data_IF_255987777548
#
_entry.id   IF_255987777548
#
_cell.length_a   1.000
_cell.length_b   1.000
_cell.length_c   1.000
_cell.angle_alpha   90.00
_cell.angle_beta   90.00
_cell.angle_gamma   90.00
#
_symmetry.space_group_name_H-M   'P 1'
#
loop_
_entity.id
_entity.type
_entity.pdbx_description
1 polymer ?
#
# COMPACT_ATOMS: atom_id res chain seq x y z
N UNK A 1 8.44 -13.72 -18.96
CA UNK A 1 7.75 -12.88 -18.28
C UNK A 1 6.74 -13.39 -17.36
N UNK A 2 7.10 -13.74 -16.20
CA UNK A 2 5.97 -14.01 -15.21
C UNK A 2 5.28 -12.97 -14.83
N UNK A 3 4.08 -12.52 -15.87
CA UNK A 3 3.22 -11.71 -15.37
C UNK A 3 2.55 -13.03 -14.48
N UNK A 4 2.40 -12.75 -13.00
CA UNK A 4 1.62 -13.41 -12.24
C UNK A 4 -0.17 -12.81 -12.11
N UNK A 5 -0.84 -13.87 -11.51
CA UNK A 5 -2.31 -12.97 -12.40
C UNK A 5 -2.67 -11.78 -11.88
N UNK A 6 -3.44 -11.21 -12.88
CA UNK A 6 -3.75 -9.72 -12.93
C UNK A 6 -4.78 -10.10 -12.58
N UNK A 7 -5.00 -9.30 -11.17
CA UNK A 7 -6.22 -9.59 -10.20
C UNK A 7 -7.18 -7.80 -10.99
N UNK A 8 -8.02 -8.14 -11.62
CA UNK A 8 -8.79 -6.92 -11.58
C UNK A 8 -9.42 -6.65 -10.02
N UNK A 9 -9.16 -5.77 -9.00
CA UNK A 9 -10.08 -5.05 -7.96
C UNK A 9 -10.89 -3.67 -8.06
N UNK A 10 -11.78 -3.41 -7.38
CA UNK A 10 -12.23 -2.09 -6.91
C UNK A 10 -11.24 -1.20 -6.17
N UNK A 11 -10.99 -0.46 -6.06
CA UNK A 11 -10.15 0.74 -5.76
C UNK A 11 -10.58 1.03 -4.27
N UNK A 12 -11.93 1.41 -4.31
CA UNK A 12 -12.45 1.86 -2.90
C UNK A 12 -12.35 0.75 -1.93
N UNK A 13 -12.24 -0.61 -2.00
CA UNK A 13 -12.24 -1.35 -1.47
C UNK A 13 -10.77 -1.74 -0.64
N UNK A 14 -9.45 -0.73 -1.82
CA UNK A 14 -8.18 -0.97 -1.45
C UNK A 14 -7.86 -0.06 -0.52
N UNK A 15 -7.11 0.31 0.74
CA UNK A 15 -6.79 0.85 1.91
C UNK A 15 -5.44 1.29 1.79
N UNK A 16 -4.89 2.75 1.77
CA UNK A 16 -3.70 3.38 1.70
C UNK A 16 -2.56 2.71 3.15
N UNK A 17 -1.34 2.48 2.76
CA UNK A 17 -0.42 1.99 3.85
C UNK A 17 0.28 3.42 4.27
N UNK A 18 0.01 4.75 3.88
CA UNK A 18 0.36 5.43 4.12
C UNK A 18 -0.47 6.94 4.48
N UNK A 19 -0.15 7.78 5.49
CA UNK A 19 -1.34 9.15 5.80
C UNK A 19 -0.99 9.86 4.60
N UNK A 20 -0.06 10.12 3.86
CA UNK A 20 0.31 10.73 3.24
C UNK A 20 0.99 10.71 1.47
N UNK A 21 0.58 11.17 0.40
CA UNK A 21 0.60 10.88 -0.53
C UNK A 21 1.67 12.28 -1.05
N UNK A 22 2.76 11.96 -1.80
CA UNK A 22 3.83 13.19 -2.55
C UNK A 22 2.98 14.16 -3.98
N UNK A 23 2.57 15.12 -3.67
CA UNK A 23 2.07 15.87 -4.22
C UNK A 23 2.66 15.78 -5.58
N UNK A 24 4.19 15.84 -5.75
CA UNK A 24 4.86 15.76 -7.04
C UNK A 24 6.04 14.43 -7.16
N UNK A 25 5.71 14.09 -8.11
CA UNK A 25 6.77 12.77 -9.14
C UNK A 25 8.44 13.03 -8.27
N UNK A 26 8.60 14.57 -8.12
CA UNK A 26 9.70 14.67 -7.48
C UNK A 26 9.70 14.30 -6.06
N UNK A 27 11.26 15.25 -5.36
CA UNK A 27 11.03 15.30 -3.62
C UNK A 27 9.84 16.63 -3.79
N UNK A 28 8.59 16.83 -3.00
CA UNK A 28 8.00 17.53 -2.83
C UNK A 28 8.75 19.07 -2.17
N UNK A 29 8.12 20.19 -2.57
CA UNK A 29 8.67 21.47 -2.26
C UNK A 29 8.16 21.94 -1.05
N UNK A 30 8.83 22.22 0.22
CA UNK A 30 8.07 22.97 1.53
C UNK A 30 7.02 23.18 0.90
N UNK A 31 5.75 23.18 1.31
CA UNK A 31 4.38 23.93 1.44
C UNK A 31 3.56 23.79 0.00
N UNK A 32 4.19 22.75 -0.56
CA UNK A 32 3.15 22.78 -1.99
C UNK A 32 2.05 21.89 -1.29
N UNK A 33 0.81 22.11 -1.70
CA UNK A 33 -0.18 21.44 -1.17
C UNK A 33 -1.15 20.93 -2.66
N UNK A 34 -0.69 21.33 -3.54
CA UNK A 34 -1.58 20.87 -5.14
C UNK A 34 -0.79 19.56 -5.73
N UNK A 35 -1.45 18.65 -6.45
CA UNK A 35 -0.53 17.69 -6.93
C UNK A 35 -0.99 17.94 -8.62
N UNK A 36 -0.37 18.98 -9.05
CA UNK A 36 -0.93 19.11 -10.65
C UNK A 36 -0.75 18.39 -11.28
N UNK A 37 0.28 17.47 -11.64
CA UNK A 37 0.36 16.25 -12.51
C UNK A 37 -0.49 15.18 -11.87
N UNK A 38 -0.98 14.53 -10.83
CA UNK A 38 -2.00 13.89 -10.59
C UNK A 38 -3.26 14.27 -11.15
N UNK A 39 -3.34 15.49 -10.96
CA UNK A 39 -4.95 16.07 -11.33
C UNK A 39 -4.81 15.92 -12.83
N UNK A 40 -4.08 16.15 -13.66
CA UNK A 40 -4.11 16.24 -15.15
C UNK A 40 -4.56 14.77 -15.59
N UNK A 41 -3.44 13.56 -14.72
CA UNK A 41 -4.08 11.82 -14.57
C UNK A 41 -5.05 11.75 -14.36
N UNK A 42 -5.92 12.33 -13.55
CA UNK A 42 -7.26 11.90 -13.25
C UNK A 42 -8.12 12.55 -14.24
N UNK A 43 -7.90 13.84 -14.89
CA UNK A 43 -8.36 14.66 -15.64
C UNK A 43 -8.45 13.42 -17.36
N UNK A 44 -6.98 13.15 -17.49
CA UNK A 44 -7.18 12.30 -18.56
C UNK A 44 -7.83 10.69 -18.04
N UNK A 45 -8.32 10.44 -17.26
CA UNK A 45 -9.05 9.19 -16.68
C UNK A 45 -10.47 9.69 -16.91
N UNK A 46 -10.47 10.54 -15.92
CA UNK A 46 -12.28 11.00 -16.11
C UNK A 46 -12.81 11.44 -17.61
N UNK A 47 -11.83 11.59 -18.43
CA UNK A 47 -12.34 12.01 -20.06
C UNK A 47 -12.49 10.51 -20.58
N UNK A 48 -11.61 9.60 -19.96
CA UNK A 48 -11.88 8.02 -21.06
C UNK A 48 -10.85 7.78 -22.59
N UNK A 49 -10.05 8.90 -22.04
CA UNK A 49 -8.39 9.10 -22.62
C UNK A 49 -7.75 8.00 -22.38
N UNK A 50 -7.60 7.48 -20.88
CA UNK A 50 -6.97 6.85 -20.44
C UNK A 50 -7.68 5.89 -19.73
N UNK A 51 -7.05 4.43 -19.12
CA UNK A 51 -8.35 3.74 -18.21
C UNK A 51 -7.28 3.32 -17.13
N UNK A 52 -7.83 3.25 -15.69
CA UNK A 52 -6.77 2.84 -14.80
C UNK A 52 -6.13 1.10 -15.62
N UNK A 53 -7.29 0.40 -15.75
CA UNK A 53 -6.30 -0.83 -16.57
C UNK A 53 -5.46 -0.41 -17.73
N UNK A 54 -5.23 0.79 -18.36
CA UNK A 54 -4.40 0.45 -19.28
C UNK A 54 -2.72 0.67 -17.87
N UNK A 55 -2.99 1.19 -16.96
CA UNK A 55 -1.87 1.09 -15.89
C UNK A 55 -1.19 -0.05 -15.80
N UNK A 56 0.31 -0.10 -15.16
CA UNK A 56 0.48 -1.47 -14.30
C UNK A 56 0.07 -1.70 -13.50
N UNK A 57 -0.29 -2.87 -13.34
CA UNK A 57 -0.81 -3.43 -11.73
C UNK A 57 -0.28 -2.61 -10.66
N UNK A 58 -1.31 -2.31 -9.64
CA UNK A 58 -0.61 -2.01 -8.06
C UNK A 58 -0.24 -3.23 -7.38
N UNK A 59 0.48 -3.47 -6.99
CA UNK A 59 1.22 -4.11 -5.96
C UNK A 59 -0.18 -3.72 -4.43
N UNK A 60 -0.65 -5.36 -4.10
CA UNK A 60 -1.41 -4.89 -2.65
C UNK A 60 -1.28 -6.32 -2.09
N UNK A 61 -1.69 -6.71 -1.14
CA UNK A 61 -1.53 -7.56 0.18
C UNK A 61 -2.73 -7.21 1.07
N UNK A 62 -2.93 -8.42 1.70
CA UNK A 62 -4.16 -8.03 2.42
C UNK A 62 -3.76 -8.85 4.53
N UNK A 63 -3.96 -8.38 5.15
CA UNK A 63 -4.18 -9.32 6.14
C UNK A 63 -5.27 -9.33 7.10
N UNK A 64 -5.67 -10.36 7.24
CA UNK A 64 -7.23 -10.76 8.14
C UNK A 64 -7.03 -10.66 9.05
N UNK A 65 -7.93 -9.69 10.33
CA UNK A 65 -7.79 -9.65 11.45
C UNK A 65 -8.25 -11.00 12.32
N UNK A 66 -7.23 -11.42 13.37
CA UNK A 66 -7.96 -13.21 13.68
C UNK A 66 -8.92 -13.05 15.03
N UNK A 67 -9.39 -11.64 15.07
CA UNK A 67 -10.78 -11.27 16.46
C UNK A 67 -11.68 -10.97 15.29
N UNK A 68 -12.06 -10.26 13.99
CA UNK A 68 -12.98 -10.25 13.87
C UNK A 68 -13.24 -10.80 12.62
N UNK A 69 -12.34 -11.55 11.90
CA UNK A 69 -12.31 -12.13 10.54
C UNK A 69 -12.42 -11.49 9.15
N UNK A 70 -12.04 -9.89 9.46
CA UNK A 70 -12.26 -8.81 8.12
C UNK A 70 -10.65 -9.07 7.67
N UNK A 71 -11.05 -9.03 6.07
CA UNK A 71 -9.78 -9.09 5.42
C UNK A 71 -9.66 -7.77 5.06
N UNK A 72 -8.72 -7.08 5.22
CA UNK A 72 -8.33 -5.65 4.78
C UNK A 72 -7.51 -5.63 3.94
N UNK A 73 -7.54 -5.04 2.48
CA UNK A 73 -6.71 -4.98 1.56
C UNK A 73 -5.80 -3.53 1.49
N UNK A 74 -4.64 -3.93 1.27
CA UNK A 74 -3.45 -2.60 1.20
C UNK A 74 -2.55 -2.56 -0.06
N UNK A 75 -2.58 -1.45 -0.44
CA UNK A 75 -1.70 -0.74 -1.58
C UNK A 75 -0.22 -0.66 -1.47
N UNK A 76 0.57 -1.24 -1.65
CA UNK A 76 2.17 -0.42 -1.55
C UNK A 76 2.18 0.93 -2.39
N UNK A 77 1.32 1.16 -3.37
CA UNK A 77 1.42 2.09 -4.34
C UNK A 77 0.49 3.12 -4.03
N UNK A 78 0.45 4.01 -3.39
CA UNK A 78 -0.48 4.51 -2.81
C UNK A 78 -0.51 5.67 -3.70
N UNK A 79 0.66 6.18 -4.56
CA UNK A 79 0.15 7.15 -5.86
C UNK A 79 -1.06 6.53 -6.78
N UNK A 80 -0.93 5.54 -7.52
CA UNK A 80 -1.76 4.66 -8.30
C UNK A 80 -3.27 4.56 -7.50
N UNK A 81 -3.09 4.02 -6.18
CA UNK A 81 -4.55 3.49 -5.74
C UNK A 81 -5.16 5.04 -5.36
N UNK A 82 -4.09 6.55 -5.64
CA UNK A 82 -5.26 7.97 -5.22
C UNK A 82 -5.39 8.13 -6.48
N UNK A 83 -5.09 7.77 -7.43
CA UNK A 83 -5.37 8.02 -9.00
C UNK A 83 -6.82 6.97 -9.34
N UNK A 84 -6.88 5.98 -8.62
CA UNK A 84 -7.96 5.28 -9.18
C UNK A 84 -9.21 5.79 -8.22
N UNK A 85 -8.54 6.06 -7.13
CA UNK A 85 -9.87 6.50 -6.48
C UNK A 85 -10.49 7.63 -6.87
N UNK A 86 -9.87 9.07 -6.80
CA UNK A 86 -9.73 10.05 -7.03
C UNK A 86 -10.67 10.51 -8.87
N UNK A 87 -10.39 9.51 -9.40
CA UNK A 87 -11.02 9.36 -10.75
C UNK A 87 -12.49 8.58 -10.43
N UNK A 88 -12.84 7.73 -9.33
CA UNK A 88 -13.74 6.54 -9.51
C UNK A 88 -13.59 6.07 -10.41
N UNK A 89 -12.46 5.29 -10.89
CA UNK A 89 -12.41 4.06 -11.56
C UNK A 89 -13.19 3.21 -10.97
N UNK A 90 -14.29 2.33 -11.83
CA UNK A 90 -14.76 1.24 -11.52
C UNK A 90 -13.75 0.57 -11.11
N UNK A 91 -12.72 -0.08 -11.62
CA UNK A 91 -11.54 -1.04 -11.71
C UNK A 91 -10.03 -0.83 -11.70
N UNK A 92 -9.02 -1.61 -11.13
CA UNK A 92 -7.82 -1.30 -11.27
C UNK A 92 -7.18 -2.49 -11.30
N UNK A 93 -5.89 -2.03 -12.12
CA UNK A 93 -5.19 -3.64 -12.38
C UNK A 93 -4.32 -3.88 -11.20
N UNK A 94 -4.43 -5.05 -10.45
CA UNK A 94 -3.39 -5.44 -9.04
C UNK A 94 -2.90 -6.59 -9.56
N UNK A 95 -1.72 -6.71 -8.44
CA UNK A 95 -0.90 -7.45 -8.59
C UNK A 95 -0.83 -8.22 -6.89
N UNK A 96 -1.26 -8.92 -6.55
CA UNK A 96 -0.23 -9.88 -5.40
C UNK A 96 1.49 -9.13 -5.03
N UNK A 97 1.76 -8.34 -3.95
CA UNK A 97 2.53 -8.18 -3.86
C UNK A 97 3.51 -9.16 -3.35
N UNK A 98 5.11 -9.48 -3.54
CA UNK A 98 5.72 -10.58 -2.66
C UNK A 98 5.98 -9.59 -1.44
N UNK A 99 6.48 -10.59 -0.37
CA UNK A 99 6.80 -10.73 0.93
C UNK A 99 8.16 -9.59 0.94
N UNK A 100 8.82 -9.74 -0.16
CA UNK A 100 9.95 -8.98 -0.10
C UNK A 100 9.52 -7.22 -0.51
N UNK A 101 8.65 -7.14 -1.31
CA UNK A 101 8.07 -5.67 -1.50
C UNK A 101 7.04 -5.13 -0.50
N UNK A 102 6.92 -5.96 0.70
CA UNK A 102 5.40 -5.72 1.98
C UNK A 102 6.95 -5.11 2.84
N UNK A 103 7.99 -5.72 2.92
CA UNK A 103 9.13 -5.76 3.83
C UNK A 103 10.10 -4.34 3.57
N UNK A 104 10.04 -4.04 2.09
CA UNK A 104 10.81 -2.64 1.27
C UNK A 104 10.12 -1.59 1.56
N UNK A 105 8.76 -1.68 1.46
CA UNK A 105 7.73 -0.26 1.90
C UNK A 105 8.22 0.62 2.91
N UNK A 106 8.42 1.55 2.86
CA UNK A 106 8.61 2.70 3.64
C UNK A 106 7.14 3.29 3.89
N UNK A 107 6.83 2.30 4.93
CA UNK A 107 5.56 2.70 5.86
C UNK A 107 5.40 3.92 6.32
N UNK A 108 5.37 5.41 5.81
CA UNK A 108 5.29 6.20 6.49
C UNK A 108 3.74 5.92 7.45
N UNK A 109 4.21 6.29 8.47
CA UNK A 109 3.22 5.70 9.98
C UNK A 109 1.69 6.14 9.73
N UNK A 110 0.95 5.43 9.83
CA UNK A 110 -0.42 6.13 10.41
C UNK A 110 -0.99 5.09 11.29
N UNK A 111 -1.69 6.42 12.36
CA UNK A 111 -2.35 6.21 13.52
C UNK A 111 -3.86 5.56 13.39
N UNK A 112 -4.17 5.17 12.40
CA UNK A 112 -5.87 4.70 12.45
C UNK A 112 -5.46 3.21 11.99
N UNK A 113 -6.38 2.57 12.47
CA UNK A 113 -6.41 1.33 12.77
C UNK A 113 -6.18 0.20 11.45
N UNK A 114 -6.99 0.54 10.25
CA UNK A 114 -6.96 0.30 9.56
C UNK A 114 -6.75 0.71 7.81
N UNK A 115 -5.53 1.78 8.15
CA UNK A 115 -4.97 2.37 7.40
C UNK A 115 -6.09 3.59 6.83
N UNK A 116 -5.99 4.47 5.67
CA UNK A 116 -6.71 4.84 5.33
C UNK A 116 -7.58 5.17 4.12
N UNK A 117 -8.76 5.55 3.97
CA UNK A 117 -9.47 5.69 2.67
C UNK A 117 -9.02 6.24 2.21
N UNK A 118 -8.81 7.56 2.15
CA UNK A 118 -7.91 8.75 1.54
C UNK A 118 -6.87 9.40 2.12
N UNK A 119 -5.72 9.26 1.58
CA UNK A 119 -4.69 9.87 2.21
C UNK A 119 -4.54 11.43 2.18
N UNK A 120 -4.41 12.66 3.19
CA UNK A 120 -3.79 13.25 3.01
C UNK A 120 -2.69 14.15 2.03
N UNK A 121 -2.77 15.18 1.01
CA UNK A 121 -2.08 15.11 0.33
C UNK A 121 -0.65 15.60 1.86
N UNK A 122 0.78 15.70 1.32
CA UNK A 122 1.64 16.09 2.53
C UNK A 122 1.85 17.39 2.65
N UNK A 123 1.31 17.83 3.97
CA UNK A 123 2.17 19.04 4.58
C UNK A 123 3.60 18.61 5.25
N UNK A 124 4.73 18.27 5.08
CA UNK A 124 5.74 17.75 6.01
C UNK A 124 5.12 17.79 7.19
N UNK A 125 5.25 16.39 8.02
CA UNK A 125 5.98 16.50 9.14
C UNK A 125 6.07 15.34 9.46
N UNK A 126 7.57 15.71 9.99
CA UNK A 126 8.63 14.38 10.26
C UNK A 126 8.45 13.53 11.57
N UNK A 127 6.67 13.19 12.19
CA UNK A 127 6.43 12.88 13.55
C UNK A 127 6.35 11.66 12.36
N UNK A 128 7.01 11.08 13.03
CA UNK A 128 6.32 9.64 13.22
C UNK A 128 5.36 9.18 13.88
N UNK A 129 4.57 9.04 13.36
CA UNK A 129 2.96 8.58 13.79
C UNK A 129 2.97 7.03 14.96
N UNK A 130 2.50 6.77 16.18
CA UNK A 130 2.88 5.80 16.75
C UNK A 130 1.57 4.48 15.83
N UNK A 131 2.21 3.62 14.98
CA UNK A 131 0.90 2.94 14.66
C UNK A 131 0.11 2.14 15.56
N UNK A 132 -0.86 2.36 14.68
CA UNK A 132 -2.02 1.83 15.65
C UNK A 132 -3.09 0.31 14.44
N UNK A 133 -3.92 -0.14 15.28
CA UNK A 133 -4.75 -1.34 14.72
C UNK A 133 -3.79 -2.13 14.10
N UNK A 134 -4.76 -3.27 13.19
CA UNK A 134 -4.42 -4.26 12.83
C UNK A 134 -2.85 -3.64 11.17
N UNK A 135 -2.99 -2.53 10.61
CA UNK A 135 -1.62 -2.22 9.74
C UNK A 135 -0.53 -2.13 10.82
N UNK A 136 -1.09 -1.53 12.01
CA UNK A 136 0.18 -1.10 12.94
C UNK A 136 0.94 -2.47 13.61
N UNK A 137 -0.19 -3.12 14.16
CA UNK A 137 0.25 -4.31 14.62
C UNK A 137 1.36 -5.04 14.12
N UNK A 138 1.00 -5.46 12.59
CA UNK A 138 2.00 -6.09 11.87
C UNK A 138 2.81 -5.48 11.43
N UNK A 139 3.22 -4.37 11.34
CA UNK A 139 4.29 -3.44 11.43
C UNK A 139 5.30 -3.72 12.59
N UNK A 140 4.44 -3.63 13.87
CA UNK A 140 5.36 -3.85 14.96
C UNK A 140 5.90 -5.02 15.05
N UNK A 141 5.49 -6.27 14.59
CA UNK A 141 5.69 -7.62 14.33
C UNK A 141 6.80 -7.45 13.53
N UNK A 142 6.56 -7.21 12.32
CA UNK A 142 7.99 -6.75 11.28
C UNK A 142 8.89 -6.03 11.45
N UNK A 143 9.09 -5.05 12.21
CA UNK A 143 9.66 -4.31 12.87
C UNK A 143 10.64 -5.21 14.61
N UNK A 144 9.78 -5.86 15.03
CA UNK A 144 10.69 -7.08 15.73
C UNK A 144 11.78 -8.04 15.52
N UNK A 145 10.68 -8.61 14.27
CA UNK A 145 11.88 -9.72 13.47
C UNK A 145 12.86 -8.82 12.05
N UNK A 146 12.94 -7.29 12.41
CA UNK A 146 13.75 -7.04 11.42
C UNK A 146 15.12 -7.39 11.25
N UNK A 147 15.86 -7.92 12.67
CA UNK A 147 17.17 -8.41 13.18
C UNK A 147 17.59 -9.68 11.95
N UNK A 148 16.11 -10.82 11.96
CA UNK A 148 15.91 -11.74 11.62
C UNK A 148 15.94 -11.19 9.69
N UNK A 149 15.59 -10.51 9.67
CA UNK A 149 15.31 -9.74 8.06
C UNK A 149 16.92 -9.63 7.64
N UNK A 150 17.22 -8.63 7.81
CA UNK A 150 18.43 -7.46 7.82
C UNK A 150 19.68 -8.85 7.62
N UNK A 151 19.74 -10.10 8.62
CA UNK A 151 20.73 -11.15 7.96
C UNK A 151 20.54 -11.83 6.82
N UNK A 152 19.58 -11.41 6.24
CA UNK A 152 19.17 -12.16 4.55
C UNK A 152 19.86 -13.53 4.17
N UNK A 153 19.17 -14.28 5.29
CA UNK A 153 19.16 -16.08 5.23
C UNK A 153 17.71 -16.46 4.16
N UNK A 154 17.79 -17.21 3.30
CA UNK A 154 16.65 -17.70 2.44
C UNK A 154 15.94 -17.85 3.55
N UNK A 155 16.16 -18.83 4.66
CA UNK A 155 15.70 -19.75 5.95
C UNK A 155 15.05 -18.47 6.91
N UNK A 156 15.88 -17.68 7.06
CA UNK A 156 15.52 -16.61 8.03
C UNK A 156 14.16 -15.77 7.20
N UNK A 157 14.53 -15.03 6.08
CA UNK A 157 13.06 -14.75 5.58
C UNK A 157 11.41 -15.69 5.32
N UNK A 158 11.90 -17.41 5.04
CA UNK A 158 10.52 -18.02 4.85
C UNK A 158 10.03 -17.96 6.45
N UNK A 159 11.07 -18.22 7.39
CA UNK A 159 10.06 -17.87 8.59
C UNK A 159 9.53 -17.26 8.90
N UNK A 160 9.77 -15.69 9.04
CA UNK A 160 9.31 -14.87 9.14
C UNK A 160 7.67 -14.40 7.79
N UNK A 161 7.82 -15.16 6.97
CA UNK A 161 6.96 -15.23 6.09
C UNK A 161 5.66 -16.32 6.83
N UNK A 162 6.24 -17.07 7.01
CA UNK A 162 5.27 -18.00 7.43
C UNK A 162 4.77 -18.01 9.17
N UNK A 163 5.29 -16.98 9.87
CA UNK A 163 4.98 -16.43 10.77
C UNK A 163 3.73 -15.56 10.60
N UNK A 164 4.00 -14.60 9.94
CA UNK A 164 2.95 -13.86 9.26
C UNK A 164 2.13 -14.40 8.82
N UNK A 165 2.21 -15.42 7.78
CA UNK A 165 0.75 -16.10 7.32
C UNK A 165 0.21 -17.02 8.70
N UNK A 166 0.58 -17.26 9.69
CA UNK A 166 0.01 -17.23 10.85
C UNK A 166 -0.55 -16.62 12.08
N UNK A 167 0.53 -15.51 11.93
CA UNK A 167 -0.46 -14.77 12.89
C UNK A 167 -1.27 -13.44 12.65
N UNK A 168 -1.30 -12.93 11.22
CA UNK A 168 -2.08 -12.05 10.76
C UNK A 168 -2.35 -12.60 9.69
N UNK A 169 -2.52 -13.67 9.12
CA UNK A 169 -3.48 -14.74 7.77
C UNK A 169 -2.73 -13.91 6.76
N UNK A 170 -1.58 -13.35 6.23
CA UNK A 170 -1.31 -12.38 5.36
C UNK A 170 -1.16 -12.97 4.12
N UNK A 171 -2.05 -12.63 3.15
CA UNK A 171 -2.34 -13.11 1.41
C UNK A 171 -1.13 -12.19 0.81
N UNK A 172 -0.29 -12.66 0.39
CA UNK A 172 0.69 -12.47 -0.51
C UNK A 172 1.82 -13.00 -1.99
N UNK A 173 2.44 -12.97 -2.33
CA UNK A 173 3.24 -13.62 -2.84
C UNK A 173 4.57 -14.11 -2.02
N UNK A 174 4.67 -15.41 -1.54
CA UNK A 174 6.13 -15.69 -1.36
C UNK A 174 7.32 -14.95 -1.58
#
# INVERSE_FOLDING_TARGET
>A
MNLGPELTQNPEEIRFTQESISPTLSKPKPGEKTAPHLDALVALLNTGKQRMTDFPACEIFSIEDPLTQEVAWFSLNNRKLYLAKKSHAPQMNTQLATFAEILGDTWKYTSTSDGYNYPKLSSQSDKASVPTGLLGQFRLFLEAEKATFDTQTPAGMAQVYDDAVQRFHLTCKR
#
